data_IF_614683206648
#
_entry.id   IF_614683206648
#
_cell.length_a   1.000
_cell.length_b   1.000
_cell.length_c   1.000
_cell.angle_alpha   90.00
_cell.angle_beta   90.00
_cell.angle_gamma   90.00
#
_symmetry.space_group_name_H-M   'P 1'
#
loop_
_entity.id
_entity.type
_entity.pdbx_description
1 polymer ?
#
# COMPACT_ATOMS: atom_id res chain seq x y z
N UNK A 1 11.35 4.98 10.60
CA UNK A 1 11.86 5.87 9.94
C UNK A 1 12.21 6.28 8.46
N UNK A 2 12.77 4.60 8.06
CA UNK A 2 12.44 3.89 6.53
C UNK A 2 11.05 3.72 5.70
N UNK A 3 10.14 3.26 6.61
CA UNK A 3 9.12 3.10 5.32
C UNK A 3 8.36 4.43 5.23
N UNK A 4 8.26 5.57 5.66
CA UNK A 4 7.47 7.10 5.31
C UNK A 4 8.55 7.40 4.37
N UNK A 5 9.68 6.90 4.24
CA UNK A 5 10.62 7.59 3.19
C UNK A 5 10.57 6.54 2.14
N UNK A 6 10.15 5.55 1.56
CA UNK A 6 10.19 4.85 0.37
C UNK A 6 8.98 5.08 0.32
N UNK A 7 7.82 5.33 0.68
CA UNK A 7 5.74 5.47 0.76
C UNK A 7 6.50 6.91 -0.38
N UNK A 8 7.63 7.49 0.12
CA UNK A 8 7.33 9.40 -0.66
C UNK A 8 7.86 8.72 -1.86
N UNK A 9 9.14 8.05 -1.87
CA UNK A 9 9.27 7.73 -3.16
C UNK A 9 8.44 6.83 -4.28
N UNK A 10 8.05 5.50 -3.98
CA UNK A 10 6.56 5.22 -4.42
C UNK A 10 5.71 6.55 -5.19
N UNK A 11 5.52 7.52 -4.36
CA UNK A 11 4.84 8.12 -4.80
C UNK A 11 4.80 9.74 -5.53
N UNK A 12 6.44 9.62 -5.61
CA UNK A 12 7.15 10.54 -6.63
C UNK A 12 7.42 9.84 -8.02
N UNK A 13 7.38 8.38 -7.60
CA UNK A 13 7.74 7.59 -9.22
C UNK A 13 6.04 7.79 -9.79
N UNK A 14 5.18 7.38 -9.07
CA UNK A 14 3.58 7.44 -9.41
C UNK A 14 3.47 8.73 -10.05
N UNK A 15 3.42 9.76 -9.49
CA UNK A 15 3.63 11.05 -9.73
C UNK A 15 3.89 11.25 -11.44
N UNK A 16 5.36 10.80 -11.33
CA UNK A 16 6.24 11.18 -12.64
C UNK A 16 5.18 10.22 -13.74
N UNK A 17 4.67 8.77 -13.20
CA UNK A 17 3.90 7.72 -14.08
C UNK A 17 2.68 8.79 -15.39
N UNK A 18 1.79 9.40 -13.41
CA UNK A 18 0.29 10.21 -13.97
C UNK A 18 0.90 11.17 -15.17
N UNK A 19 1.88 11.97 -15.45
CA UNK A 19 2.76 12.86 -15.84
C UNK A 19 2.56 12.40 -17.38
N UNK A 20 3.11 11.31 -17.41
CA UNK A 20 3.44 10.57 -18.85
C UNK A 20 5.19 10.28 -19.09
N UNK A 21 5.53 11.16 -17.98
CA UNK A 21 7.13 10.73 -17.92
C UNK A 21 7.76 9.45 -17.14
N UNK A 22 8.72 8.99 -17.55
CA UNK A 22 9.77 7.39 -17.39
C UNK A 22 8.88 6.29 -17.68
N UNK A 23 10.47 5.26 -17.29
CA UNK A 23 10.27 3.80 -17.37
C UNK A 23 9.20 3.54 -15.82
N UNK A 24 7.79 3.05 -16.55
CA UNK A 24 6.81 2.93 -15.41
C UNK A 24 6.56 1.87 -14.51
N UNK A 25 7.61 0.59 -15.02
CA UNK A 25 7.56 -0.83 -14.01
C UNK A 25 8.67 -0.73 -13.92
N UNK A 26 9.83 -0.41 -14.00
CA UNK A 26 10.75 -1.04 -13.43
C UNK A 26 10.85 -0.18 -12.14
N UNK A 27 11.47 1.17 -12.51
CA UNK A 27 11.11 2.11 -11.16
C UNK A 27 10.35 2.04 -9.94
N UNK A 28 8.53 2.14 -10.41
CA UNK A 28 7.60 1.55 -9.40
C UNK A 28 8.29 0.43 -8.69
N UNK A 29 8.26 -0.85 -9.18
CA UNK A 29 8.79 -2.11 -8.82
C UNK A 29 10.00 -1.89 -7.60
N UNK A 30 10.97 -1.17 -8.08
CA UNK A 30 12.18 -1.14 -6.93
C UNK A 30 11.60 -0.71 -5.55
N UNK A 31 11.00 0.38 -6.09
CA UNK A 31 10.61 1.35 -4.56
C UNK A 31 9.02 0.73 -3.43
N UNK A 32 8.25 -0.03 -4.46
CA UNK A 32 7.33 -0.85 -3.70
C UNK A 32 8.15 -2.37 -3.21
N UNK A 33 9.41 -2.52 -3.50
CA UNK A 33 9.69 -4.14 -3.02
C UNK A 33 10.44 -3.17 -1.56
N UNK A 34 11.35 -2.01 -1.74
CA UNK A 34 11.28 -1.45 -0.39
C UNK A 34 10.64 -1.05 0.89
N UNK A 35 9.56 -0.90 0.40
CA UNK A 35 7.67 -0.62 1.22
C UNK A 35 7.76 -1.65 1.92
N UNK A 36 7.58 -2.70 0.86
CA UNK A 36 7.02 -4.14 1.05
C UNK A 36 8.36 -4.90 2.06
N UNK A 37 9.23 -4.60 2.44
CA UNK A 37 10.53 -4.63 2.87
C UNK A 37 10.96 -4.64 4.23
N UNK A 38 10.35 -2.89 4.29
CA UNK A 38 9.93 -2.23 5.83
C UNK A 38 8.50 -2.93 6.18
N UNK A 39 7.69 -3.29 5.80
CA UNK A 39 6.36 -3.73 6.17
C UNK A 39 6.78 -5.37 6.72
N UNK A 40 7.61 -6.23 6.23
CA UNK A 40 7.81 -7.57 6.49
C UNK A 40 9.20 -6.96 7.31
N UNK A 41 9.64 -6.65 7.67
CA UNK A 41 9.96 -6.43 9.01
C UNK A 41 9.63 -5.92 9.87
N UNK A 42 8.30 -5.20 10.26
CA UNK A 42 7.84 -5.14 10.98
C UNK A 42 6.91 -5.93 11.58
N UNK A 43 6.12 -6.90 10.43
CA UNK A 43 5.79 -8.37 10.75
C UNK A 43 6.67 -9.30 11.72
N UNK A 44 7.86 -9.41 10.99
CA UNK A 44 8.49 -9.69 12.07
C UNK A 44 9.37 -9.29 13.24
N UNK A 45 9.46 -8.44 13.16
CA UNK A 45 9.33 -7.76 15.27
C UNK A 45 8.29 -7.93 16.17
N UNK A 46 7.30 -7.99 15.61
CA UNK A 46 6.21 -8.07 16.41
C UNK A 46 5.48 -9.47 16.47
N UNK A 47 5.99 -10.50 15.58
CA UNK A 47 5.76 -11.71 15.59
C UNK A 47 4.58 -12.14 15.05
N UNK A 48 3.95 -11.37 13.90
CA UNK A 48 2.75 -11.56 13.47
C UNK A 48 2.70 -12.04 12.18
N UNK A 49 1.58 -12.42 11.94
CA UNK A 49 1.50 -13.68 10.31
C UNK A 49 0.69 -12.51 9.02
N UNK A 50 1.92 -12.15 8.25
CA UNK A 50 1.26 -11.52 7.30
C UNK A 50 0.28 -11.78 6.54
N UNK A 51 -0.13 -12.93 6.57
CA UNK A 51 -1.62 -13.89 5.40
C UNK A 51 -2.78 -13.49 6.45
N UNK A 52 -2.45 -14.07 7.77
CA UNK A 52 -3.97 -13.80 8.54
C UNK A 52 -4.13 -12.71 9.11
N UNK A 53 -3.34 -11.14 9.00
CA UNK A 53 -3.58 -9.89 9.32
C UNK A 53 -4.08 -9.32 7.82
N UNK A 54 -3.71 -9.66 6.66
CA UNK A 54 -4.60 -9.39 5.02
C UNK A 54 -5.94 -9.85 5.28
N UNK A 55 -5.65 -10.73 6.00
CA UNK A 55 -7.39 -12.04 5.91
C UNK A 55 -8.23 -11.27 6.58
N UNK A 56 -7.78 -10.86 7.89
CA UNK A 56 -8.62 -9.93 8.83
C UNK A 56 -9.29 -8.84 8.36
N UNK A 57 -8.25 -8.15 7.60
CA UNK A 57 -8.97 -6.89 7.07
C UNK A 57 -9.68 -6.93 5.73
N UNK A 58 -8.94 -8.32 5.22
CA UNK A 58 -10.17 -8.17 3.84
C UNK A 58 -11.57 -8.59 4.92
N UNK A 59 -11.54 -9.13 5.56
CA UNK A 59 -13.32 -9.77 6.35
C UNK A 59 -14.07 -8.80 6.42
N UNK A 60 -13.30 -7.83 7.50
CA UNK A 60 -13.72 -6.43 7.71
C UNK A 60 -13.86 -5.46 6.62
N UNK A 61 -13.62 -5.22 5.71
CA UNK A 61 -13.81 -4.16 4.58
C UNK A 61 -14.68 -5.27 3.72
N UNK A 62 -14.79 -6.39 3.44
CA UNK A 62 -16.12 -6.92 3.38
C UNK A 62 -17.47 -6.87 3.93
N UNK A 63 -17.47 -6.80 5.33
CA UNK A 63 -18.66 -7.03 5.97
C UNK A 63 -18.43 -5.58 5.91
N UNK A 64 -17.81 -4.25 5.75
CA UNK A 64 -18.17 -2.34 5.70
C UNK A 64 -19.18 -2.28 4.66
N UNK A 65 -18.40 -3.08 3.25
CA UNK A 65 -19.12 -3.16 1.91
C UNK A 65 -20.69 -3.57 2.15
N UNK A 66 -20.81 -5.13 2.65
CA UNK A 66 -22.55 -5.69 2.90
C UNK A 66 -23.14 -4.77 3.62
N UNK A 67 -22.66 -3.86 4.80
CA UNK A 67 -23.35 -3.30 5.37
C UNK A 67 -23.40 -1.74 4.44
N UNK A 68 -22.88 -1.11 3.81
CA UNK A 68 -23.22 -0.22 3.16
C UNK A 68 -22.48 1.27 3.80
N UNK A 69 -21.41 0.18 4.71
CA UNK A 69 -20.96 1.81 5.56
C UNK A 69 -19.18 1.95 4.89
N UNK A 70 -19.03 1.56 4.40
CA UNK A 70 -17.51 1.47 3.38
C UNK A 70 -17.50 2.87 2.83
N UNK A 71 -17.10 3.40 3.95
CA UNK A 71 -16.42 4.88 3.53
C UNK A 71 -15.27 5.03 2.46
N UNK A 72 -15.79 5.47 1.62
CA UNK A 72 -14.85 5.43 -0.01
C UNK A 72 -15.36 6.03 -0.91
N UNK A 73 -16.37 6.50 -1.37
CA UNK A 73 -16.42 7.27 -2.35
C UNK A 73 -16.02 8.52 -1.93
N UNK A 74 -14.74 9.32 -2.49
CA UNK A 74 -14.63 10.38 -2.18
C UNK A 74 -15.40 10.88 -3.76
N UNK A 75 -15.94 11.11 -4.03
CA UNK A 75 -17.63 11.17 -5.20
C UNK A 75 -16.54 12.49 -5.73
N UNK A 76 -15.74 12.73 -6.46
CA UNK A 76 -15.85 13.87 -7.27
C UNK A 76 -15.35 15.51 -6.47
N UNK A 77 -14.24 15.07 -6.26
CA UNK A 77 -13.44 16.65 -5.55
C UNK A 77 -12.00 16.84 -6.33
#
# INVERSE_FOLDING_TARGET
MGLANEVGEVLGKYKKQVRGDGDKYKEIRAELGDVMWYIARMFDMYDMNMAEVLHENYLKLTDRKERGVLKGDGDYR
#
